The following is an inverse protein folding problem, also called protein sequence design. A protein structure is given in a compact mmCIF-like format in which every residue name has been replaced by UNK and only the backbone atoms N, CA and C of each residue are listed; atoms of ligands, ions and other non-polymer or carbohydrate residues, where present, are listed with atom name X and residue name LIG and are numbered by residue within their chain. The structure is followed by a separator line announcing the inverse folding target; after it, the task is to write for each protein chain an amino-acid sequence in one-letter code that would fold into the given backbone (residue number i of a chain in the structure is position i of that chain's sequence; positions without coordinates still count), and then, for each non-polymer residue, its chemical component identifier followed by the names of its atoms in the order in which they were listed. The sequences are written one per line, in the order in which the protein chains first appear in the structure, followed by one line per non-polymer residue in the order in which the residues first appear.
data_IF_334945926033
#
_entry.id   IF_334945926033
#
_cell.length_a   1.000
_cell.length_b   1.000
_cell.length_c   1.000
_cell.angle_alpha   90.00
_cell.angle_beta   90.00
_cell.angle_gamma   90.00
#
_symmetry.space_group_name_H-M   'P 1'
#
loop_
_entity.id
_entity.type
_entity.pdbx_description
1 polymer ?
#
# COMPACT_ATOMS: atom_id res chain seq x y z
N UNK A 1 2.98 31.12 -11.52
CA UNK A 1 3.51 30.18 -12.16
C UNK A 1 3.75 28.71 -10.74
N UNK A 2 4.50 29.08 -10.06
CA UNK A 2 5.04 27.94 -8.82
C UNK A 2 3.31 28.26 -7.94
N UNK A 3 2.93 29.15 -8.14
CA UNK A 3 1.31 29.12 -7.28
C UNK A 3 0.55 27.67 -7.61
N UNK A 4 0.13 27.95 -8.83
CA UNK A 4 -0.49 26.73 -9.56
C UNK A 4 0.27 25.30 -8.99
N UNK A 5 1.33 25.08 -8.74
CA UNK A 5 1.48 23.76 -8.88
C UNK A 5 1.37 23.49 -7.28
N UNK A 6 1.70 24.35 -6.44
CA UNK A 6 1.62 24.09 -4.86
C UNK A 6 0.20 23.52 -4.60
N UNK A 7 -0.76 24.23 -5.65
CA UNK A 7 -2.45 24.19 -5.20
C UNK A 7 -2.58 22.98 -6.12
N UNK A 8 -2.00 22.04 -6.92
CA UNK A 8 -2.47 21.21 -7.31
C UNK A 8 -2.15 19.92 -7.00
N UNK A 9 -1.09 20.00 -5.73
CA UNK A 9 0.13 19.13 -5.41
C UNK A 9 -0.99 18.75 -3.75
N UNK A 10 -1.43 20.21 -3.25
CA UNK A 10 -1.84 20.08 -2.30
C UNK A 10 -3.61 19.47 -2.25
N UNK A 11 -4.48 19.73 -3.03
CA UNK A 11 -5.40 18.92 -3.47
C UNK A 11 -5.41 17.91 -3.23
N UNK A 12 -4.10 16.93 -3.76
CA UNK A 12 -4.13 15.96 -4.45
C UNK A 12 -4.08 14.92 -2.71
N UNK A 13 -3.13 15.63 -2.48
CA UNK A 13 -2.63 15.02 -0.94
C UNK A 13 -4.10 15.09 -0.32
N UNK A 14 -5.01 16.23 -0.48
CA UNK A 14 -6.30 16.00 0.78
C UNK A 14 -7.13 14.80 0.34
N UNK A 15 -7.24 14.73 -1.01
CA UNK A 15 -8.24 13.76 -1.30
C UNK A 15 -7.71 12.30 -0.98
N UNK A 16 -6.05 11.76 -1.27
CA UNK A 16 -5.51 11.08 -0.52
C UNK A 16 -6.03 10.83 0.65
N UNK A 17 -5.66 11.80 1.48
CA UNK A 17 -5.95 11.70 3.23
C UNK A 17 -7.59 11.07 3.23
N UNK A 18 -8.37 11.91 2.30
CA UNK A 18 -9.68 11.28 2.61
C UNK A 18 -10.46 10.22 2.38
N UNK A 19 -9.49 9.31 1.52
CA UNK A 19 -9.52 8.26 0.79
C UNK A 19 -9.14 7.43 2.10
N UNK A 20 -8.20 7.95 2.37
CA UNK A 20 -7.31 6.84 3.52
C UNK A 20 -8.38 7.11 4.73
N UNK A 21 -9.11 8.39 5.28
CA UNK A 21 -9.80 8.15 6.12
C UNK A 21 -10.90 7.84 6.38
N UNK A 22 -11.82 7.76 5.25
CA UNK A 22 -13.14 7.83 5.06
C UNK A 22 -14.26 6.57 4.30
N UNK A 23 -13.03 5.93 3.52
CA UNK A 23 -12.95 4.52 2.30
C UNK A 23 -12.85 3.31 2.93
N UNK A 24 -11.54 3.41 3.48
CA UNK A 24 -10.22 2.47 3.74
C UNK A 24 -10.04 2.44 5.10
N UNK A 25 -9.97 3.29 5.59
CA UNK A 25 -9.35 3.22 7.02
C UNK A 25 -7.99 2.70 7.39
N UNK A 26 -7.07 3.27 6.75
CA UNK A 26 -5.69 3.19 5.96
C UNK A 26 -4.63 3.89 7.02
N UNK A 27 -3.96 3.34 7.80
CA UNK A 27 -2.56 4.21 8.13
C UNK A 27 -1.64 4.50 7.01
N UNK A 28 -0.77 5.44 7.70
CA UNK A 28 0.32 5.78 6.41
C UNK A 28 1.08 4.90 6.20
N UNK A 29 1.47 4.29 7.13
CA UNK A 29 2.21 2.66 6.71
C UNK A 29 1.99 1.60 5.57
N UNK A 30 0.43 1.43 5.95
CA UNK A 30 -0.54 0.56 5.24
C UNK A 30 -0.91 1.42 3.47
N UNK A 31 -0.76 2.92 3.44
CA UNK A 31 -0.84 3.15 2.10
C UNK A 31 0.57 3.07 1.64
N UNK A 32 1.36 2.95 2.55
CA UNK A 32 2.83 2.96 2.06
C UNK A 32 3.38 1.68 1.16
N UNK A 33 2.73 0.40 2.30
CA UNK A 33 2.55 -1.14 1.72
C UNK A 33 2.06 -1.32 0.50
N UNK A 34 0.47 -0.66 0.49
CA UNK A 34 -0.34 -0.90 -0.31
C UNK A 34 -0.49 -0.48 -1.89
N UNK A 35 0.74 1.23 -1.93
CA UNK A 35 1.40 1.35 -2.77
C UNK A 35 2.66 0.39 -3.68
N UNK A 36 3.53 0.18 -2.54
CA UNK A 36 4.55 -0.36 -3.27
C UNK A 36 4.00 -1.73 -3.59
N UNK A 37 2.97 -2.93 -3.10
CA UNK A 37 2.79 -3.73 -3.81
C UNK A 37 2.09 -3.66 -5.50
N UNK A 38 0.95 -2.76 -5.11
CA UNK A 38 0.31 -1.96 -6.56
C UNK A 38 1.47 -1.81 -8.05
N UNK A 39 2.44 -0.91 -7.14
CA UNK A 39 3.55 -0.54 -8.62
C UNK A 39 4.77 -2.08 -8.94
N UNK A 40 4.63 -2.86 -7.98
CA UNK A 40 5.04 -4.20 -7.91
C UNK A 40 4.56 -5.34 -8.63
N UNK A 41 3.19 -5.36 -8.56
CA UNK A 41 2.16 -6.80 -8.65
C UNK A 41 2.28 -7.34 -10.15
N UNK A 42 2.65 -6.25 -11.16
CA UNK A 42 3.23 -6.55 -12.08
C UNK A 42 3.95 -7.94 -12.16
N UNK A 43 4.46 -8.38 -11.21
CA UNK A 43 5.28 -9.55 -11.02
C UNK A 43 5.05 -10.62 -10.29
N UNK A 44 4.08 -10.74 -9.70
CA UNK A 44 3.07 -11.69 -8.50
C UNK A 44 3.38 -11.38 -6.94
N UNK A 45 3.52 -12.02 -6.46
CA UNK A 45 3.80 -11.95 -4.61
C UNK A 45 5.08 -11.45 -4.16
N UNK A 46 4.81 -10.42 -3.29
CA UNK A 46 6.62 -9.95 -2.54
C UNK A 46 6.50 -10.72 -0.72
N UNK A 47 7.80 -10.81 -0.82
CA UNK A 47 8.26 -11.45 0.36
C UNK A 47 7.88 -10.22 1.66
N UNK A 48 7.95 -10.20 2.74
CA UNK A 48 7.16 -9.34 3.83
C UNK A 48 9.03 -8.49 4.11
N UNK A 49 10.16 -9.27 3.89
CA UNK A 49 11.62 -9.12 3.64
C UNK A 49 11.96 -8.09 2.88
N UNK A 50 11.28 -8.13 1.61
CA UNK A 50 11.83 -7.41 0.23
C UNK A 50 10.68 -6.09 0.50
N UNK A 51 9.30 -5.95 0.97
CA UNK A 51 8.48 -5.18 1.10
C UNK A 51 9.67 -3.91 2.88
N UNK A 52 9.76 -4.48 3.79
CA UNK A 52 10.73 -3.95 4.96
C UNK A 52 11.63 -3.26 4.13
N UNK A 53 12.62 -3.81 2.91
CA UNK A 53 13.87 -3.43 3.08
C UNK A 53 13.41 -1.90 1.73
N UNK A 54 12.48 -2.50 0.82
CA UNK A 54 12.57 -1.29 0.08
C UNK A 54 11.95 0.16 1.17
N UNK A 55 10.62 -0.23 1.92
CA UNK A 55 10.24 0.70 2.49
C UNK A 55 10.91 1.77 3.88
N UNK A 56 12.19 0.58 4.20
CA UNK A 56 12.73 1.01 5.27
C UNK A 56 11.87 1.19 6.36
N UNK A 57 10.88 0.36 6.68
CA UNK A 57 10.04 0.35 7.92
C UNK A 57 10.46 -0.91 9.04
N UNK A 58 10.32 -0.37 10.13
CA UNK A 58 10.33 -1.45 10.99
C UNK A 58 10.02 -2.73 10.91
N UNK A 59 10.43 -3.89 11.45
CA UNK A 59 10.08 -5.19 11.51
C UNK A 59 8.62 -5.16 11.59
N UNK A 60 8.17 -4.75 13.28
CA UNK A 60 6.77 -4.48 13.64
C UNK A 60 6.21 -4.09 12.96
N UNK A 61 6.31 -2.49 12.33
CA UNK A 61 5.50 -1.50 11.37
C UNK A 61 5.53 -2.50 10.64
N UNK A 62 6.16 -2.98 9.36
CA UNK A 62 5.83 -3.72 8.34
C UNK A 62 4.88 -4.77 8.69
N UNK A 63 5.15 -5.80 9.79
CA UNK A 63 3.92 -6.81 10.01
C UNK A 63 2.42 -6.36 10.08
N UNK A 64 2.64 -5.65 11.26
CA UNK A 64 1.25 -4.75 11.38
C UNK A 64 0.65 -3.92 10.32
N UNK A 65 1.31 -3.67 9.71
CA UNK A 65 1.13 -2.91 8.05
C UNK A 65 0.35 -4.25 7.57
N UNK A 66 1.12 -4.67 7.43
CA UNK A 66 0.32 -6.06 6.55
C UNK A 66 -0.58 -6.98 7.14
N UNK A 67 -0.61 -7.52 8.08
CA UNK A 67 -1.92 -7.95 8.55
C UNK A 67 -2.78 -7.07 9.13
N UNK A 68 -2.89 -5.71 9.16
CA UNK A 68 -4.29 -4.75 8.98
C UNK A 68 -5.10 -4.54 7.71
N UNK A 69 -3.98 -4.64 6.42
CA UNK A 69 -4.31 -4.68 5.05
C UNK A 69 -4.98 -5.96 4.57
N UNK A 70 -4.58 -7.13 5.12
CA UNK A 70 -5.27 -8.47 5.34
C UNK A 70 -6.87 -8.20 5.62
N UNK A 71 -6.73 -7.78 7.21
CA UNK A 71 -7.88 -7.32 7.74
C UNK A 71 -9.05 -6.82 6.80
N UNK A 72 -8.21 -5.67 6.53
CA UNK A 72 -9.12 -5.08 5.63
C UNK A 72 -9.76 -5.96 4.46
N UNK A 73 -9.68 -6.85 3.84
CA UNK A 73 -9.38 -7.50 2.78
C UNK A 73 -8.90 -6.86 1.67
N UNK A 74 -7.67 -6.24 1.74
CA UNK A 74 -6.87 -5.69 0.79
C UNK A 74 -5.54 -6.23 0.37
N UNK A 75 -4.94 -7.09 0.94
CA UNK A 75 -3.96 -7.86 0.48
C UNK A 75 -4.16 -9.21 1.14
N UNK A 76 -3.55 -10.21 0.80
CA UNK A 76 -3.23 -11.91 1.07
C UNK A 76 -1.65 -12.13 1.51
N UNK A 77 -1.39 -13.08 2.19
CA UNK A 77 -0.68 -13.85 2.60
C UNK A 77 -0.44 -14.90 2.00
N UNK A 78 0.69 -15.64 1.07
CA UNK A 78 1.36 -16.92 1.41
C UNK A 78 2.09 -17.17 1.91
N UNK A 79 2.14 -18.36 2.48
CA UNK A 79 3.07 -18.72 3.18
C UNK A 79 3.77 -20.42 2.44
N UNK A 80 5.23 -20.12 2.14
CA UNK A 80 5.92 -21.38 1.84
C UNK A 80 6.21 -21.95 2.87
N UNK A 81 5.99 -23.16 2.43
CA UNK A 81 6.33 -24.51 3.77
C UNK A 81 7.49 -24.64 3.51
N UNK A 82 8.06 -24.79 2.59
CA UNK A 82 9.30 -25.31 2.69
C UNK A 82 10.69 -24.12 3.40
N UNK A 83 10.05 -22.52 2.97
CA UNK A 83 11.25 -21.34 3.41
C UNK A 83 10.37 -20.87 4.80
N UNK A 84 9.52 -21.05 5.12
CA UNK A 84 9.13 -19.90 6.17
C UNK A 84 8.40 -18.32 5.72
N UNK A 85 8.90 -18.14 4.60
CA UNK A 85 8.81 -16.88 3.80
C UNK A 85 7.46 -16.63 3.59
N UNK A 86 7.17 -15.64 4.21
CA UNK A 86 5.79 -15.04 3.98
C UNK A 86 5.75 -13.57 2.86
N UNK A 87 4.95 -13.93 1.66
CA UNK A 87 4.65 -13.79 0.40
C UNK A 87 3.29 -12.43 0.88
N UNK A 88 3.21 -11.53 -0.06
CA UNK A 88 1.97 -10.40 0.34
C UNK A 88 1.97 -10.23 -1.28
N UNK A 89 0.18 -10.08 -1.93
CA UNK A 89 -0.28 -9.59 -2.88
C UNK A 89 -1.46 -8.72 -2.72
N UNK A 90 -1.80 -7.81 -3.44
CA UNK A 90 -3.00 -7.39 -3.52
C UNK A 90 -4.23 -8.12 -4.03
N UNK A 91 -5.42 -7.80 -3.35
CA UNK A 91 -6.68 -8.68 -3.56
C UNK A 91 -7.18 -7.70 -5.06
N UNK A 92 -8.29 -8.22 -5.27
CA UNK A 92 -8.84 -7.24 -6.16
C UNK A 92 -9.06 -6.22 -5.71
N UNK A 93 -9.69 -6.47 -4.05
CA UNK A 93 -10.15 -4.49 -3.32
C UNK A 93 -8.67 -3.37 -3.26
N UNK A 94 -7.84 -4.67 -3.17
CA UNK A 94 -6.50 -3.74 -2.90
C UNK A 94 -6.12 -2.93 -4.27
N UNK A 95 -6.31 -4.08 -5.49
CA UNK A 95 -5.81 -3.21 -6.72
C UNK A 95 -6.69 -2.14 -6.99
N UNK A 96 -8.04 -2.45 -6.77
CA UNK A 96 -9.13 -1.12 -7.27
C UNK A 96 -8.69 0.06 -6.16
N UNK A 97 -8.07 -0.06 -4.98
CA UNK A 97 -8.20 1.01 -4.12
C UNK A 97 -6.52 1.46 -4.46
N UNK A 98 -5.64 0.72 -5.04
CA UNK A 98 -4.15 0.82 -5.67
C UNK A 98 -4.42 2.25 -7.12
N UNK A 99 -5.51 1.50 -7.97
CA UNK A 99 -5.97 1.98 -8.92
C UNK A 99 -6.68 3.81 -8.73
N UNK A 100 -7.79 3.87 -7.79
CA UNK A 100 -8.53 4.63 -7.42
C UNK A 100 -7.50 5.85 -6.97
N UNK A 101 -6.14 5.93 -5.77
CA UNK A 101 -5.26 5.84 -5.69
C UNK A 101 -4.40 6.31 -6.60
N UNK A 102 -3.50 6.15 -7.88
CA UNK A 102 -3.22 6.11 -8.75
C UNK A 102 -3.65 7.26 -9.89
N UNK A 103 -4.91 7.30 -10.09
CA UNK A 103 -6.13 8.25 -10.68
C UNK A 103 -5.84 9.92 -10.11
N UNK A 104 -5.26 9.78 -9.07
CA UNK A 104 -5.57 10.76 -8.42
C UNK A 104 -4.02 11.73 -8.75
N UNK A 105 -2.98 10.59 -8.46
CA UNK A 105 -1.73 11.27 -8.24
C UNK A 105 -1.35 11.37 -9.52
N UNK A 106 -1.81 10.37 -10.43
CA UNK A 106 -1.69 10.83 -12.13
C UNK A 106 -0.69 9.66 -12.82
#
# INVERSE_FOLDING_TARGET
MYDRIKTNVFSKYLAIERLMLNKFDITKSQLEILLYLGLSTSNGEISERNIKSRLKLPKSTTSVGISGLVEKGLATKVEESASRNVYVALTNKGEEMYGSIKEIIG
#
